data_IF_185314772575
#
_entry.id   IF_185314772575
#
_cell.length_a   1.000
_cell.length_b   1.000
_cell.length_c   1.000
_cell.angle_alpha   90.00
_cell.angle_beta   90.00
_cell.angle_gamma   90.00
#
_symmetry.space_group_name_H-M   'P 1'
#
loop_
_entity.id
_entity.type
_entity.pdbx_description
1 polymer ?
#
# COMPACT_ATOMS: atom_id res chain seq x y z
N UNK A 1 -10.03 -5.94 27.58
CA UNK A 1 -9.07 -5.62 26.49
C UNK A 1 -9.02 -7.31 25.95
N UNK A 2 -9.12 -8.29 26.68
CA UNK A 2 -8.91 -9.68 25.83
C UNK A 2 -9.76 -9.89 25.27
N UNK A 3 -11.27 -9.44 25.31
CA UNK A 3 -12.43 -9.80 24.87
C UNK A 3 -12.52 -9.13 23.75
N UNK A 4 -12.24 -7.68 23.85
CA UNK A 4 -12.52 -6.82 22.55
C UNK A 4 -11.37 -7.47 20.92
N UNK A 5 -10.27 -8.47 21.57
CA UNK A 5 -9.09 -9.03 20.63
C UNK A 5 -9.73 -10.04 19.99
N UNK A 6 -10.25 -10.45 20.74
CA UNK A 6 -10.85 -12.04 20.63
C UNK A 6 -11.99 -11.70 19.29
N UNK A 7 -12.88 -10.55 19.59
CA UNK A 7 -13.81 -10.01 18.49
C UNK A 7 -13.52 -9.91 17.18
N UNK A 8 -11.91 -9.30 17.43
CA UNK A 8 -10.98 -8.61 15.75
C UNK A 8 -10.54 -9.78 14.97
N UNK A 9 -10.28 -10.73 15.57
CA UNK A 9 -9.93 -12.16 15.18
C UNK A 9 -11.27 -12.68 14.84
N UNK A 10 -12.44 -12.89 15.72
CA UNK A 10 -13.84 -13.80 14.86
C UNK A 10 -13.73 -12.84 13.81
N UNK A 11 -13.86 -11.42 13.47
CA UNK A 11 -14.36 -10.81 12.20
C UNK A 11 -13.45 -11.10 10.96
N UNK A 12 -12.07 -11.21 11.64
CA UNK A 12 -11.00 -11.25 10.21
C UNK A 12 -11.24 -12.88 9.60
N UNK A 13 -11.81 -13.73 10.52
CA UNK A 13 -11.79 -14.77 10.28
C UNK A 13 -13.14 -15.45 9.45
N UNK A 14 -14.05 -14.73 9.77
CA UNK A 14 -15.44 -14.94 9.43
C UNK A 14 -15.42 -14.17 7.95
N UNK A 15 -14.70 -12.87 7.68
CA UNK A 15 -14.23 -12.40 6.51
C UNK A 15 -13.52 -13.49 5.35
N UNK A 16 -13.10 -14.30 5.93
CA UNK A 16 -12.31 -15.25 4.49
C UNK A 16 -13.24 -16.20 4.38
N UNK A 17 -14.05 -16.56 4.70
CA UNK A 17 -15.20 -17.65 4.03
C UNK A 17 -16.50 -17.51 2.93
N UNK A 18 -16.12 -16.06 2.34
CA UNK A 18 -16.77 -15.20 1.37
C UNK A 18 -15.80 -15.48 -0.14
N UNK A 19 -14.92 -16.21 0.08
CA UNK A 19 -14.33 -17.09 -1.40
C UNK A 19 -15.29 -17.20 -2.12
N UNK A 20 -15.62 -17.09 -2.83
CA UNK A 20 -16.41 -17.25 -4.40
C UNK A 20 -15.04 -17.60 -5.11
N UNK A 21 -14.37 -19.00 -5.10
CA UNK A 21 -13.92 -19.54 -6.56
C UNK A 21 -14.61 -19.66 -7.80
N UNK A 22 -14.16 -18.72 -8.11
CA UNK A 22 -14.73 -18.97 -10.06
C UNK A 22 -15.58 -20.36 -10.44
N UNK A 23 -16.74 -20.11 -10.36
CA UNK A 23 -17.55 -21.39 -11.22
C UNK A 23 -16.67 -21.46 -12.76
N UNK A 24 -15.82 -22.89 -12.56
CA UNK A 24 -15.24 -23.24 -13.93
C UNK A 24 -16.36 -23.52 -15.17
N UNK A 25 -16.32 -22.37 -15.38
CA UNK A 25 -16.91 -22.26 -16.56
C UNK A 25 -16.37 -23.15 -17.91
N UNK A 26 -16.32 -24.27 -18.46
CA UNK A 26 -15.46 -24.21 -19.50
C UNK A 26 -15.32 -23.72 -20.65
N UNK A 27 -14.18 -22.55 -20.77
CA UNK A 27 -14.34 -21.61 -21.63
C UNK A 27 -14.26 -21.59 -22.88
N UNK A 28 -15.62 -21.42 -23.29
CA UNK A 28 -15.85 -21.48 -24.59
C UNK A 28 -14.87 -20.59 -25.79
N UNK A 29 -14.07 -20.33 -25.52
CA UNK A 29 -12.68 -20.28 -26.20
C UNK A 29 -12.03 -21.16 -27.11
N UNK A 30 -12.29 -22.53 -26.63
CA UNK A 30 -11.44 -23.86 -27.03
C UNK A 30 -12.80 -24.31 -28.26
N UNK A 31 -13.89 -24.06 -27.92
CA UNK A 31 -15.01 -24.66 -28.93
C UNK A 31 -15.48 -24.13 -30.55
N UNK A 32 -14.68 -23.20 -30.81
CA UNK A 32 -14.91 -22.63 -31.98
C UNK A 32 -13.58 -22.91 -32.98
N UNK A 33 -13.52 -23.77 -33.87
CA UNK A 33 -12.38 -23.72 -34.73
C UNK A 33 -11.54 -22.91 -35.60
N UNK A 34 -11.61 -21.33 -34.88
CA UNK A 34 -10.39 -20.38 -35.92
C UNK A 34 -9.21 -19.95 -34.41
N UNK A 35 -8.26 -20.73 -35.12
CA UNK A 35 -7.04 -20.32 -34.50
C UNK A 35 -6.55 -19.11 -33.84
N UNK A 36 -6.94 -18.20 -35.17
CA UNK A 36 -7.00 -16.52 -35.61
C UNK A 36 -7.74 -15.73 -34.61
N UNK A 37 -8.94 -16.18 -34.34
CA UNK A 37 -9.83 -15.78 -33.34
C UNK A 37 -9.33 -15.52 -31.65
N UNK A 38 -8.84 -16.55 -31.82
CA UNK A 38 -8.54 -17.02 -30.28
C UNK A 38 -6.75 -16.22 -30.09
N UNK A 39 -5.75 -15.92 -31.10
CA UNK A 39 -5.04 -15.23 -30.89
C UNK A 39 -5.18 -13.52 -30.83
N UNK A 40 -6.47 -13.23 -31.88
CA UNK A 40 -7.09 -11.65 -31.32
C UNK A 40 -7.49 -11.32 -29.88
N UNK A 41 -8.07 -12.29 -29.63
CA UNK A 41 -8.75 -12.10 -28.19
C UNK A 41 -7.71 -12.11 -26.98
N UNK A 42 -6.49 -12.72 -27.53
CA UNK A 42 -5.25 -12.91 -26.38
C UNK A 42 -4.39 -11.65 -26.68
N UNK A 43 -4.35 -11.02 -27.90
CA UNK A 43 -3.80 -9.74 -28.44
C UNK A 43 -4.92 -8.53 -27.60
N UNK A 44 -6.11 -8.91 -27.65
CA UNK A 44 -7.14 -7.77 -27.04
C UNK A 44 -6.41 -7.48 -25.57
N UNK A 45 -6.90 -8.67 -24.98
CA UNK A 45 -6.24 -8.89 -23.77
C UNK A 45 -5.01 -8.29 -23.37
N UNK A 46 -3.78 -8.25 -23.94
CA UNK A 46 -2.74 -7.94 -23.69
C UNK A 46 -2.48 -6.24 -24.01
N UNK A 47 -3.27 -6.20 -24.60
CA UNK A 47 -3.12 -4.18 -24.74
C UNK A 47 -4.26 -3.91 -23.74
N UNK A 48 -5.42 -4.56 -23.53
CA UNK A 48 -6.17 -3.72 -22.27
C UNK A 48 -5.80 -4.21 -21.34
N UNK A 49 -4.07 -5.06 -20.87
CA UNK A 49 -3.62 -4.88 -19.49
C UNK A 49 -2.61 -4.08 -19.79
N UNK A 50 -1.90 -3.84 -20.92
CA UNK A 50 -0.90 -2.60 -21.23
C UNK A 50 -1.27 -1.31 -20.45
N UNK A 51 -2.74 -0.77 -21.46
CA UNK A 51 -3.03 0.44 -20.95
C UNK A 51 -3.52 0.66 -19.65
N UNK A 52 -4.50 -0.59 -19.17
CA UNK A 52 -4.33 -0.64 -17.50
C UNK A 52 -3.09 -0.42 -16.48
N UNK A 53 -2.02 -1.00 -17.12
CA UNK A 53 -0.83 -0.34 -16.66
C UNK A 53 -0.62 1.15 -16.59
N UNK A 54 -0.99 1.25 -17.70
CA UNK A 54 -0.39 2.99 -18.02
C UNK A 54 -1.38 4.10 -18.04
N UNK A 55 -2.53 3.71 -17.47
CA UNK A 55 -3.49 4.77 -17.17
C UNK A 55 -3.21 5.47 -15.52
N UNK A 56 -3.72 6.11 -15.50
CA UNK A 56 -3.34 6.86 -13.98
C UNK A 56 -4.33 6.21 -13.40
N UNK A 57 -4.66 5.68 -12.02
CA UNK A 57 -5.15 5.19 -11.17
C UNK A 57 -4.78 5.87 -9.79
N UNK A 58 -6.03 5.96 -9.07
CA UNK A 58 -6.29 6.93 -7.97
C UNK A 58 -5.74 5.32 -6.58
N UNK A 59 -5.12 5.39 -5.91
CA UNK A 59 -4.90 4.18 -4.76
C UNK A 59 -4.57 5.23 -3.05
N UNK A 60 -5.47 4.12 -2.87
CA UNK A 60 -5.00 4.26 -1.17
C UNK A 60 -3.55 3.44 -0.50
N UNK A 61 -2.63 3.80 0.09
CA UNK A 61 -1.83 2.57 0.96
C UNK A 61 -1.81 2.78 2.27
N UNK A 62 -2.07 1.52 2.31
CA UNK A 62 -1.92 1.62 3.97
C UNK A 62 -0.82 0.60 4.27
N UNK A 63 0.12 1.26 5.17
CA UNK A 63 1.36 0.46 5.55
C UNK A 63 2.00 0.02 6.98
N UNK A 64 2.54 -1.00 7.67
CA UNK A 64 2.88 -0.65 9.12
C UNK A 64 4.58 -1.44 9.01
N UNK A 65 5.19 -0.57 9.56
CA UNK A 65 6.83 -0.86 9.47
C UNK A 65 6.95 -1.37 11.24
N UNK A 66 7.23 -2.69 11.45
CA UNK A 66 8.28 -2.94 12.76
C UNK A 66 9.49 -2.64 12.36
N UNK A 67 10.61 -1.93 13.60
CA UNK A 67 11.85 -2.06 13.13
C UNK A 67 12.48 -2.21 15.05
N UNK A 68 13.82 -1.91 15.00
CA UNK A 68 14.46 -2.06 16.02
C UNK A 68 15.58 -0.51 16.52
N UNK A 69 15.05 0.30 15.49
CA UNK A 69 15.64 1.67 15.18
C UNK A 69 14.84 2.69 15.08
N UNK A 70 15.14 3.43 15.82
CA UNK A 70 14.13 4.68 16.27
C UNK A 70 15.02 5.93 15.03
N UNK A 71 14.07 6.93 14.53
CA UNK A 71 14.72 7.95 13.39
C UNK A 71 14.15 9.27 13.90
N UNK A 72 15.07 10.65 14.35
CA UNK A 72 14.30 11.68 14.81
C UNK A 72 14.66 12.51 14.06
N UNK A 73 13.87 13.66 13.16
CA UNK A 73 14.98 14.72 12.58
C UNK A 73 14.95 16.24 13.00
N UNK A 74 14.50 15.90 14.76
CA UNK A 74 14.49 17.27 14.99
C UNK A 74 14.59 17.39 16.86
N UNK A 75 15.33 15.76 16.63
CA UNK A 75 15.95 15.82 18.63
C UNK A 75 17.38 14.73 18.04
N UNK A 76 18.67 15.48 18.90
CA UNK A 76 19.91 14.86 18.56
C UNK A 76 19.71 14.30 20.17
N UNK A 77 18.76 14.19 21.07
CA UNK A 77 19.13 13.11 22.14
C UNK A 77 18.44 11.88 21.27
N UNK A 78 17.25 11.79 20.28
CA UNK A 78 16.50 10.92 20.18
C UNK A 78 17.18 10.14 19.30
N UNK A 79 18.14 10.64 18.57
CA UNK A 79 19.55 10.20 17.06
C UNK A 79 20.39 9.50 18.23
N UNK A 80 20.93 10.00 19.31
CA UNK A 80 21.60 9.22 20.49
C UNK A 80 21.46 7.99 20.90
N UNK A 81 19.73 8.39 20.97
CA UNK A 81 19.24 7.19 21.72
C UNK A 81 18.62 5.43 20.61
N UNK A 82 19.07 5.90 19.04
CA UNK A 82 18.94 5.20 17.94
C UNK A 82 19.57 3.99 18.59
N UNK A 83 20.81 3.99 18.82
CA UNK A 83 21.63 3.31 19.33
C UNK A 83 21.24 2.45 19.81
N UNK A 84 20.34 2.65 21.10
CA UNK A 84 19.68 1.87 21.66
C UNK A 84 18.76 0.55 20.89
N UNK A 85 18.72 -0.29 20.73
CA UNK A 85 17.71 -1.02 20.05
C UNK A 85 16.49 -1.22 20.48
N UNK A 86 15.76 -0.48 20.15
CA UNK A 86 14.37 -0.82 20.68
C UNK A 86 13.15 -0.80 19.97
N UNK A 87 12.65 -1.46 20.28
CA UNK A 87 11.23 -2.02 19.22
C UNK A 87 10.56 -0.40 18.61
N UNK A 88 9.94 -0.42 17.07
CA UNK A 88 9.69 0.79 17.03
C UNK A 88 8.61 0.68 15.84
N UNK A 89 7.25 0.96 15.81
CA UNK A 89 6.12 0.56 14.89
C UNK A 89 6.20 2.16 14.82
N UNK A 90 5.87 1.75 13.67
CA UNK A 90 5.56 2.91 12.18
C UNK A 90 4.30 2.90 11.07
N UNK A 91 3.31 3.37 11.38
CA UNK A 91 2.12 2.94 10.65
C UNK A 91 2.25 4.07 9.40
N UNK A 92 2.10 4.00 8.36
CA UNK A 92 1.79 5.09 7.68
C UNK A 92 0.45 5.27 6.68
N UNK A 93 -0.06 6.13 6.43
CA UNK A 93 -1.08 5.63 4.90
C UNK A 93 -1.48 7.00 3.85
N UNK A 94 -1.52 6.81 3.02
CA UNK A 94 -1.55 7.70 1.84
C UNK A 94 -2.49 7.49 0.94
N UNK A 95 -2.65 8.66 0.43
CA UNK A 95 -4.23 8.74 -0.99
C UNK A 95 -3.13 9.42 -2.18
N UNK A 96 -3.40 8.77 -3.23
CA UNK A 96 -2.80 9.01 -4.51
C UNK A 96 -4.04 9.11 -5.43
N UNK A 97 -3.90 10.32 -5.90
CA UNK A 97 -5.17 10.38 -6.65
C UNK A 97 -4.74 10.32 -8.34
N UNK A 98 -5.67 10.30 -9.12
CA UNK A 98 -5.00 10.02 -10.54
C UNK A 98 -4.65 11.38 -11.48
N UNK A 99 -5.03 12.32 -10.75
CA UNK A 99 -4.62 13.61 -10.99
C UNK A 99 -3.43 13.84 -10.43
N UNK A 100 -2.18 13.31 -10.15
CA UNK A 100 -0.88 13.59 -10.15
C UNK A 100 -1.18 13.44 -8.38
N UNK A 101 -1.98 14.19 -7.89
CA UNK A 101 -2.16 14.98 -6.25
C UNK A 101 -1.67 13.43 -5.30
N UNK A 102 -1.02 13.83 -4.31
CA UNK A 102 -0.84 13.06 -3.35
C UNK A 102 -0.66 13.18 -1.66
N UNK A 103 -1.02 12.64 -0.76
CA UNK A 103 -0.95 12.94 0.32
C UNK A 103 -0.65 11.52 1.14
N UNK A 104 0.55 11.50 2.18
CA UNK A 104 0.62 10.66 2.94
C UNK A 104 0.95 11.14 4.18
N UNK A 105 0.69 10.30 5.42
CA UNK A 105 1.02 10.46 6.99
C UNK A 105 1.45 9.28 7.63
N UNK A 106 2.59 9.35 8.51
CA UNK A 106 3.53 8.41 9.07
C UNK A 106 3.70 9.13 10.02
N UNK A 107 3.09 8.29 11.01
CA UNK A 107 3.28 8.11 13.10
C UNK A 107 4.61 7.03 13.36
N UNK A 108 5.13 7.69 14.05
CA UNK A 108 6.86 7.05 14.40
C UNK A 108 6.34 6.97 16.12
N UNK A 109 5.96 5.68 16.55
CA UNK A 109 5.84 5.22 17.76
C UNK A 109 7.27 4.47 18.11
N UNK A 110 7.51 4.59 19.44
CA UNK A 110 8.36 4.04 20.18
C UNK A 110 8.43 3.70 21.67
N UNK A 111 8.73 2.80 21.82
CA UNK A 111 8.53 2.15 24.06
C UNK A 111 10.20 3.31 24.38
N UNK A 112 9.76 4.38 25.67
CA UNK A 112 11.02 4.87 25.97
C UNK A 112 10.40 4.88 27.43
N UNK A 113 11.41 4.10 28.25
CA UNK A 113 11.35 4.16 29.86
C UNK A 113 9.96 3.10 30.03
N UNK A 114 9.46 2.30 29.00
CA UNK A 114 8.49 1.33 29.73
C UNK A 114 7.17 2.02 29.26
N UNK A 115 7.28 2.72 28.49
CA UNK A 115 6.24 3.70 28.05
C UNK A 115 6.14 3.91 26.17
N UNK A 116 4.68 3.54 25.70
CA UNK A 116 5.12 3.79 24.37
C UNK A 116 4.44 4.84 24.14
N UNK A 117 4.91 5.82 23.08
CA UNK A 117 4.71 7.03 22.70
C UNK A 117 4.94 7.75 21.56
N UNK A 118 4.37 8.48 20.74
CA UNK A 118 4.24 8.64 19.76
C UNK A 118 5.56 10.39 19.43
N UNK A 119 6.66 10.11 18.90
CA UNK A 119 7.41 10.70 18.89
C UNK A 119 7.69 11.33 17.89
N UNK A 120 7.39 11.38 16.65
CA UNK A 120 7.52 12.09 15.49
C UNK A 120 6.34 11.67 14.37
N UNK A 121 6.28 12.84 13.98
CA UNK A 121 4.51 12.33 12.46
C UNK A 121 5.65 13.32 11.58
N UNK A 122 4.77 12.42 10.28
CA UNK A 122 5.68 13.07 8.97
C UNK A 122 4.46 13.13 8.67
N UNK A 123 4.11 14.32 7.49
CA UNK A 123 3.33 14.70 6.40
C UNK A 123 3.54 15.14 5.29
N UNK A 124 2.72 14.34 4.10
CA UNK A 124 3.65 14.36 2.76
C UNK A 124 3.00 14.44 1.59
N UNK A 125 2.57 15.96 1.70
CA UNK A 125 1.98 16.63 0.00
C UNK A 125 3.21 15.90 -1.06
N UNK A 126 2.63 15.43 -2.06
CA UNK A 126 3.12 15.00 -3.06
C UNK A 126 1.85 15.16 -4.47
N UNK A 127 2.86 15.80 -5.63
CA UNK A 127 2.58 15.83 -6.97
C UNK A 127 3.48 15.40 -7.90
N UNK A 128 2.73 14.08 -8.30
CA UNK A 128 3.49 13.20 -9.68
C UNK A 128 2.77 13.89 -11.08
N UNK A 129 3.64 13.85 -12.11
CA UNK A 129 3.22 13.79 -13.54
C UNK A 129 3.46 12.92 -14.10
N UNK A 130 2.93 12.06 -14.80
CA UNK A 130 3.13 10.85 -15.04
C UNK A 130 2.88 11.03 -16.85
N UNK A 131 3.16 11.61 -18.13
CA UNK A 131 3.43 11.44 -19.23
C UNK A 131 4.05 10.37 -20.12
N UNK A 132 3.65 9.84 -21.28
CA UNK A 132 3.95 8.89 -22.28
C UNK A 132 5.60 9.14 -22.21
N UNK A 133 6.24 10.14 -22.58
CA UNK A 133 7.50 9.81 -22.55
C UNK A 133 8.41 10.66 -21.18
N UNK A 134 8.17 11.00 -20.17
CA UNK A 134 8.92 11.76 -18.82
C UNK A 134 7.69 11.54 -17.99
N UNK A 135 7.89 11.12 -16.34
CA UNK A 135 7.48 10.94 -15.55
C UNK A 135 8.33 12.03 -14.35
N UNK A 136 8.03 12.59 -13.67
CA UNK A 136 8.18 13.54 -12.82
C UNK A 136 7.70 14.06 -11.70
N UNK A 137 8.34 13.83 -10.28
CA UNK A 137 6.96 14.23 -9.07
C UNK A 137 8.03 15.11 -7.94
N UNK A 138 7.12 15.65 -7.44
CA UNK A 138 8.11 16.31 -6.14
C UNK A 138 6.93 15.81 -5.05
N UNK A 139 7.72 15.88 -3.79
CA UNK A 139 7.25 15.81 -2.72
C UNK A 139 8.07 16.41 -1.56
N UNK A 140 7.23 16.62 -0.32
CA UNK A 140 7.97 17.41 0.82
C UNK A 140 6.97 17.10 2.20
N UNK A 141 8.32 16.57 2.97
CA UNK A 141 8.00 15.92 3.92
C UNK A 141 8.13 16.89 5.36
N UNK A 142 7.37 17.21 6.51
CA UNK A 142 7.51 17.79 7.47
C UNK A 142 7.13 17.17 8.73
#
# INVERSE_FOLDING_TARGET
MKKVFALLIIVFVASGTAAFAQQSRLDSLFAKGDTTSVIDSLMEGFDEYLDSLSKPKSFATISVGIGNRTFSVNNNSLNTQATASRLSFTPSIGYYHKSGLGISGTAFIAGFDGNTKVYQYALTPSFDYMGERVSAGISYTR
#
